data_IF_868771774588
#
_entry.id   IF_868771774588
#
_cell.length_a   1.000
_cell.length_b   1.000
_cell.length_c   1.000
_cell.angle_alpha   90.00
_cell.angle_beta   90.00
_cell.angle_gamma   90.00
#
_symmetry.space_group_name_H-M   'P 1'
#
loop_
_entity.id
_entity.type
_entity.pdbx_description
1 polymer ?
#
# COMPACT_ATOMS: atom_id res chain seq x y z
N UNK A 1 -22.90 12.53 -2.11
CA UNK A 1 -22.02 11.63 -2.91
C UNK A 1 -22.19 10.67 -1.74
N UNK A 2 -21.00 11.00 -0.73
CA UNK A 2 -20.47 10.37 0.61
C UNK A 2 -22.25 9.28 1.60
N UNK A 3 -22.69 10.06 1.67
CA UNK A 3 -24.13 9.42 2.43
C UNK A 3 -24.71 8.10 2.00
N UNK A 4 -23.90 7.50 0.94
CA UNK A 4 -24.42 6.22 0.19
C UNK A 4 -22.70 5.47 0.38
N UNK A 5 -22.08 5.37 1.01
CA UNK A 5 -20.86 4.71 2.18
C UNK A 5 -21.09 4.24 2.88
N UNK A 6 -20.89 2.78 3.70
CA UNK A 6 -20.94 2.63 4.30
C UNK A 6 -19.80 1.72 4.92
N UNK A 7 -19.38 1.63 6.30
CA UNK A 7 -18.65 0.97 6.68
C UNK A 7 -19.33 -0.36 7.89
N UNK A 8 -18.34 -1.34 7.20
CA UNK A 8 -18.85 -3.05 8.02
C UNK A 8 -17.45 -2.79 8.56
N UNK A 9 -17.88 -3.41 10.23
CA UNK A 9 -16.83 -3.45 10.53
C UNK A 9 -17.43 -4.79 11.58
N UNK A 10 -16.19 -5.83 11.64
CA UNK A 10 -16.87 -6.69 12.73
C UNK A 10 -15.59 -7.52 13.62
N UNK A 11 -15.82 -8.14 14.93
CA UNK A 11 -14.76 -9.06 15.28
C UNK A 11 -15.24 -10.35 15.02
N UNK A 12 -15.09 -11.71 15.71
CA UNK A 12 -15.38 -12.74 15.67
C UNK A 12 -16.70 -13.06 16.46
N UNK A 13 -17.58 -12.46 17.19
CA UNK A 13 -18.71 -12.14 17.36
C UNK A 13 -19.75 -11.02 17.34
N UNK A 14 -19.69 -10.03 16.76
CA UNK A 14 -20.16 -8.64 16.44
C UNK A 14 -19.73 -8.11 15.39
N UNK A 15 -20.97 -7.77 14.78
CA UNK A 15 -20.49 -6.85 13.55
C UNK A 15 -21.51 -5.26 13.64
N UNK A 16 -21.21 -4.36 12.95
CA UNK A 16 -21.51 -3.18 12.91
C UNK A 16 -22.08 -2.68 11.78
N UNK A 17 -22.65 -1.61 11.02
CA UNK A 17 -22.94 -1.07 9.55
C UNK A 17 -23.03 0.24 10.43
N UNK A 18 -21.60 0.75 9.85
CA UNK A 18 -21.64 2.64 10.33
C UNK A 18 -21.33 3.06 9.07
N UNK A 19 -22.30 4.52 9.15
CA UNK A 19 -22.64 5.66 8.18
C UNK A 19 -22.42 6.88 8.51
N UNK A 20 -22.50 8.06 7.93
CA UNK A 20 -22.21 9.33 8.17
C UNK A 20 -23.21 9.74 9.70
N UNK A 21 -24.43 8.95 9.70
CA UNK A 21 -25.63 9.14 10.63
C UNK A 21 -25.72 8.27 11.86
N UNK A 22 -25.23 6.49 11.60
CA UNK A 22 -25.78 5.68 11.75
C UNK A 22 -24.70 4.90 12.25
N UNK A 23 -25.20 4.02 13.19
CA UNK A 23 -24.28 3.14 14.15
C UNK A 23 -25.39 2.21 14.17
N UNK A 24 -25.57 0.95 13.27
CA UNK A 24 -25.95 -0.02 13.72
C UNK A 24 -25.57 -1.47 13.99
N UNK A 25 -25.59 -2.26 15.10
CA UNK A 25 -25.47 -3.61 15.22
C UNK A 25 -26.44 -4.23 14.36
N UNK A 26 -25.37 -5.06 13.30
CA UNK A 26 -26.11 -5.97 12.68
C UNK A 26 -25.64 -7.78 12.92
N UNK A 27 -26.66 -8.51 12.51
CA UNK A 27 -26.11 -9.81 13.22
C UNK A 27 -24.49 -10.28 12.43
N UNK A 28 -24.37 -11.26 13.30
CA UNK A 28 -22.71 -11.59 13.16
C UNK A 28 -22.73 -12.86 11.78
N UNK A 29 -24.31 -13.14 11.76
CA UNK A 29 -24.38 -14.52 10.97
C UNK A 29 -24.12 -13.33 8.97
N UNK A 30 -24.79 -12.42 9.11
CA UNK A 30 -24.12 -11.63 8.28
C UNK A 30 -22.98 -11.58 7.40
N UNK A 31 -21.58 -11.68 8.43
CA UNK A 31 -20.26 -11.72 8.09
C UNK A 31 -20.52 -13.10 7.89
N UNK A 32 -20.76 -14.47 8.56
CA UNK A 32 -20.48 -15.30 8.34
C UNK A 32 -21.13 -15.83 6.99
N UNK A 33 -22.57 -15.80 6.55
CA UNK A 33 -22.96 -15.63 4.87
C UNK A 33 -21.95 -15.22 3.94
N UNK A 34 -21.65 -14.65 4.17
CA UNK A 34 -20.49 -13.78 2.83
C UNK A 34 -19.10 -14.39 3.18
N UNK A 35 -18.96 -15.17 3.48
CA UNK A 35 -17.91 -15.97 4.24
C UNK A 35 -16.31 -14.68 4.50
N UNK A 36 -16.57 -13.55 5.07
CA UNK A 36 -16.03 -12.49 5.66
C UNK A 36 -14.76 -12.96 6.00
N UNK A 37 -13.45 -12.45 5.93
CA UNK A 37 -12.54 -13.23 6.94
C UNK A 37 -12.38 -12.29 8.36
N UNK A 38 -12.11 -12.47 9.61
CA UNK A 38 -11.72 -12.11 10.70
C UNK A 38 -11.10 -12.20 11.29
N UNK A 39 -9.71 -11.93 10.41
CA UNK A 39 -8.47 -11.52 10.56
C UNK A 39 -7.89 -10.49 10.29
N UNK A 40 -7.21 -10.13 11.80
CA UNK A 40 -6.97 -8.12 12.21
C UNK A 40 -6.45 -7.89 10.79
N UNK A 41 -6.94 -6.55 10.39
CA UNK A 41 -6.45 -6.18 9.38
C UNK A 41 -6.80 -6.27 8.04
N UNK A 42 -7.78 -7.20 8.15
CA UNK A 42 -8.04 -7.87 6.83
C UNK A 42 -9.29 -6.45 6.55
N UNK A 43 -9.83 -6.45 5.20
CA UNK A 43 -10.57 -5.66 4.65
C UNK A 43 -10.94 -5.74 3.17
N UNK A 44 -12.65 -5.33 2.80
CA UNK A 44 -12.65 -5.96 1.61
C UNK A 44 -13.89 -4.97 1.18
N UNK A 45 -14.10 -4.74 -0.47
CA UNK A 45 -14.69 -3.81 -0.89
C UNK A 45 -16.34 -5.41 -1.43
N UNK A 46 -17.43 -4.99 -0.40
CA UNK A 46 -18.43 -5.35 -0.62
C UNK A 46 -19.67 -4.82 -1.66
N UNK A 47 -20.60 -5.56 -2.19
CA UNK A 47 -22.10 -5.01 -2.29
C UNK A 47 -22.61 -5.55 -1.28
N UNK A 48 -23.45 -4.73 -0.33
CA UNK A 48 -24.35 -5.03 0.68
C UNK A 48 -25.50 -5.01 0.27
N UNK A 49 -26.61 -5.78 0.81
CA UNK A 49 -28.40 -6.11 0.70
C UNK A 49 -28.84 -4.70 -0.08
N UNK A 50 -28.25 -3.96 0.72
CA UNK A 50 -29.28 -2.65 0.24
C UNK A 50 -29.05 -1.74 -1.32
N UNK A 51 -27.82 -2.61 -1.83
CA UNK A 51 -27.57 -2.11 -3.04
C UNK A 51 -26.29 -1.10 -2.72
N UNK A 52 -25.79 -0.55 -0.93
CA UNK A 52 -24.54 0.40 -1.06
C UNK A 52 -23.31 -0.33 -1.13
N UNK A 53 -22.12 0.53 -2.08
CA UNK A 53 -21.08 0.01 -1.81
C UNK A 53 -20.92 0.16 -0.41
N UNK A 54 -19.80 -1.01 0.07
CA UNK A 54 -19.54 -1.22 1.16
C UNK A 54 -18.28 -1.54 1.56
N UNK A 55 -16.77 -0.64 2.39
CA UNK A 55 -15.98 -1.15 2.79
C UNK A 55 -16.40 -2.07 4.21
N UNK A 56 -15.78 -3.32 4.11
CA UNK A 56 -15.83 -4.15 5.28
C UNK A 56 -14.23 -4.42 5.79
N UNK A 57 -13.96 -4.10 7.18
CA UNK A 57 -12.99 -4.23 7.97
C UNK A 57 -13.23 -5.24 9.05
N UNK A 58 -11.91 -6.07 9.31
CA UNK A 58 -11.73 -6.71 10.60
C UNK A 58 -11.64 -6.35 11.37
N UNK A 59 -11.57 -6.42 12.59
CA UNK A 59 -11.10 -6.30 14.02
C UNK A 59 -10.22 -7.86 14.74
N UNK A 60 -10.43 -8.54 14.42
CA UNK A 60 -9.32 -9.70 14.41
C UNK A 60 -10.37 -10.14 15.49
N UNK A 61 -9.76 -11.52 15.62
CA UNK A 61 -10.47 -12.37 16.85
C UNK A 61 -9.40 -11.74 18.46
N UNK A 62 -8.24 -11.29 18.17
CA UNK A 62 -7.51 -10.29 18.80
C UNK A 62 -6.74 -9.91 18.31
N UNK A 63 -6.38 -8.58 18.68
CA UNK A 63 -5.21 -7.45 18.43
C UNK A 63 -3.90 -8.04 18.83
N UNK A 64 -3.22 -7.77 17.68
CA UNK A 64 -1.79 -7.79 17.88
C UNK A 64 -1.18 -7.06 19.32
N UNK A 65 -0.22 -7.73 20.04
CA UNK A 65 0.03 -7.21 21.16
C UNK A 65 0.52 -5.34 20.91
N UNK A 66 1.46 -5.20 20.08
CA UNK A 66 1.87 -3.82 19.83
C UNK A 66 0.70 -3.15 19.91
N UNK A 67 -0.26 -3.38 18.96
CA UNK A 67 -1.49 -2.56 19.07
C UNK A 67 -1.94 -2.44 20.75
N UNK A 68 -2.90 -3.77 21.21
CA UNK A 68 -2.76 -3.45 22.15
C UNK A 68 -2.61 -2.67 23.35
N UNK A 69 -0.85 -3.06 23.10
CA UNK A 69 -0.14 -1.49 24.46
C UNK A 69 -0.51 -0.17 23.72
N UNK A 70 -0.28 -0.23 22.65
CA UNK A 70 -0.52 1.00 22.24
C UNK A 70 -2.14 2.19 22.87
N UNK A 71 -3.09 1.15 21.99
CA UNK A 71 -4.65 1.50 22.49
C UNK A 71 -4.83 1.61 24.66
N UNK A 72 -3.90 1.38 25.48
CA UNK A 72 -3.99 1.27 26.44
C UNK A 72 -2.52 2.26 26.56
N UNK A 73 -1.74 2.52 26.30
CA UNK A 73 -0.61 3.90 26.73
C UNK A 73 -1.16 5.23 26.21
N UNK A 74 -1.46 5.38 25.09
CA UNK A 74 -1.77 6.97 24.33
C UNK A 74 -3.08 6.89 25.07
N UNK A 75 -2.40 8.94 25.11
CA UNK A 75 -3.73 8.90 25.71
C UNK A 75 -5.44 9.49 24.83
N UNK A 76 -5.30 9.40 23.42
CA UNK A 76 -6.21 9.42 22.64
C UNK A 76 -5.77 8.50 21.48
N UNK A 77 -6.06 7.44 21.22
CA UNK A 77 -5.31 6.44 20.70
C UNK A 77 -6.24 6.20 19.34
N UNK A 78 -6.20 6.44 18.24
CA UNK A 78 -6.75 6.28 17.19
C UNK A 78 -6.26 4.58 16.70
N UNK A 79 -7.14 3.73 16.93
CA UNK A 79 -6.81 2.66 16.02
C UNK A 79 -6.13 2.11 14.90
N UNK A 80 -5.10 1.23 14.48
CA UNK A 80 -4.27 1.42 13.08
C UNK A 80 -5.29 0.91 11.80
N UNK A 81 -6.64 0.00 12.10
CA UNK A 81 -7.37 -0.33 11.90
C UNK A 81 -8.26 0.68 10.84
N UNK A 82 -8.33 2.12 11.72
CA UNK A 82 -9.11 3.14 11.17
C UNK A 82 -8.21 3.78 10.07
N UNK A 83 -7.43 4.17 10.29
CA UNK A 83 -6.36 4.61 9.21
C UNK A 83 -6.55 3.91 8.25
N UNK A 84 -5.75 2.71 8.58
CA UNK A 84 -6.33 1.86 6.85
C UNK A 84 -7.47 1.76 6.43
N UNK A 85 -8.59 1.22 7.27
CA UNK A 85 -9.97 1.50 6.17
C UNK A 85 -10.44 3.12 5.99
N UNK A 86 -9.96 3.95 5.97
CA UNK A 86 -9.56 5.63 5.31
C UNK A 86 -8.72 5.69 4.63
N UNK A 87 -7.72 5.31 4.54
CA UNK A 87 -6.56 5.38 3.58
C UNK A 87 -7.50 4.65 2.32
N UNK A 88 -7.51 3.02 2.46
CA UNK A 88 -8.93 2.41 1.33
C UNK A 88 -9.83 2.94 1.03
N UNK A 89 -10.79 3.74 1.96
CA UNK A 89 -12.12 3.98 1.90
C UNK A 89 -11.54 5.28 0.68
N UNK A 90 -10.73 5.97 0.79
CA UNK A 90 -10.63 6.80 -0.11
C UNK A 90 -10.04 6.70 -1.56
N UNK A 91 -9.11 5.47 -1.55
CA UNK A 91 -8.83 4.90 -3.31
C UNK A 91 -10.24 4.42 -3.78
N UNK A 92 -11.12 3.53 -2.90
CA UNK A 92 -12.31 3.09 -3.55
C UNK A 92 -13.07 4.36 -3.81
N UNK A 93 -13.67 4.93 -3.06
CA UNK A 93 -15.05 6.14 -2.73
C UNK A 93 -14.55 7.19 -3.66
N UNK A 94 -13.41 7.69 -3.70
CA UNK A 94 -13.01 8.76 -4.06
C UNK A 94 -12.23 8.74 -5.55
N UNK A 95 -10.71 8.47 -5.28
CA UNK A 95 -9.79 7.91 -6.70
C UNK A 95 -10.62 7.24 -7.74
N UNK A 96 -10.88 6.41 -7.66
CA UNK A 96 -11.45 4.77 -8.38
C UNK A 96 -12.70 5.74 -9.39
N UNK A 97 -13.34 5.99 -8.45
CA UNK A 97 -14.94 6.67 -9.37
C UNK A 97 -14.22 8.35 -10.06
N UNK A 98 -13.82 9.00 -9.77
CA UNK A 98 -13.52 10.57 -9.99
C UNK A 98 -12.40 11.37 -10.76
N UNK A 99 -11.36 10.14 -10.04
CA UNK A 99 -9.95 10.81 -10.77
C UNK A 99 -9.66 10.42 -12.12
N UNK A 100 -8.90 11.03 -12.68
CA UNK A 100 -8.19 10.73 -13.98
C UNK A 100 -6.65 9.75 -13.87
N UNK A 101 -6.79 8.52 -14.24
CA UNK A 101 -6.01 7.75 -14.38
C UNK A 101 -4.74 8.40 -15.85
N UNK A 102 -3.93 8.83 -15.23
CA UNK A 102 -3.19 9.74 -15.93
C UNK A 102 -1.38 8.58 -16.30
N UNK A 103 -1.54 7.47 -17.10
CA UNK A 103 -0.40 6.73 -17.49
C UNK A 103 -0.58 5.76 -18.62
N UNK A 104 0.33 5.43 -19.44
CA UNK A 104 0.16 4.62 -20.16
C UNK A 104 0.91 3.48 -19.30
N UNK A 105 0.61 2.18 -20.21
CA UNK A 105 1.49 0.59 -19.57
C UNK A 105 2.03 0.41 -18.65
N UNK A 106 3.27 1.81 -18.06
CA UNK A 106 4.48 1.57 -17.31
C UNK A 106 4.42 2.02 -15.85
N UNK A 107 3.15 2.82 -15.22
CA UNK A 107 3.19 3.06 -14.24
C UNK A 107 3.08 1.98 -13.44
N UNK A 108 4.18 2.55 -12.01
CA UNK A 108 4.61 1.32 -10.99
C UNK A 108 4.99 1.59 -9.71
N UNK A 109 4.40 1.20 -8.78
CA UNK A 109 4.68 1.74 -7.35
C UNK A 109 6.11 1.26 -6.85
N UNK A 110 6.69 -0.02 -7.90
CA UNK A 110 7.89 -0.96 -7.30
C UNK A 110 8.99 0.10 -7.47
N UNK A 111 10.25 -0.41 -6.61
CA UNK A 111 11.82 0.31 -6.96
C UNK A 111 12.66 -0.56 -7.53
N UNK A 112 13.13 -0.08 -8.96
CA UNK A 112 13.93 -0.70 -9.16
C UNK A 112 15.12 -1.61 -8.56
N UNK A 113 14.86 -2.64 -8.36
CA UNK A 113 15.84 -3.83 -7.90
C UNK A 113 17.50 -4.45 -8.81
N UNK A 114 18.66 -3.81 -8.33
CA UNK A 114 18.87 -3.64 -7.17
C UNK A 114 18.95 -1.89 -6.69
N UNK A 115 18.27 -2.09 -5.41
CA UNK A 115 18.20 -0.51 -5.11
C UNK A 115 19.24 0.04 -5.04
N UNK A 116 18.97 1.50 -5.63
CA UNK A 116 20.37 2.97 -6.15
C UNK A 116 19.58 3.99 -4.85
N UNK A 117 20.99 4.43 -4.56
CA UNK A 117 21.10 5.36 -3.34
C UNK A 117 21.14 6.58 -4.00
N UNK A 118 21.36 6.95 -5.30
CA UNK A 118 20.66 8.19 -5.69
C UNK A 118 19.61 8.87 -6.17
N UNK A 119 18.82 8.31 -6.57
CA UNK A 119 17.07 8.61 -6.61
C UNK A 119 16.63 9.00 -5.26
N UNK A 120 16.87 7.86 -4.13
CA UNK A 120 16.21 8.04 -3.02
C UNK A 120 16.78 9.14 -2.70
N UNK A 121 18.14 9.51 -2.71
CA UNK A 121 18.92 10.97 -1.95
C UNK A 121 17.98 12.24 -2.24
N UNK A 122 17.55 12.27 -3.59
CA UNK A 122 16.90 13.27 -4.01
C UNK A 122 14.93 13.59 -3.09
N UNK A 123 14.51 12.09 -3.05
CA UNK A 123 13.29 12.20 -2.50
C UNK A 123 13.18 12.47 -1.24
N UNK A 124 14.42 11.58 -0.29
CA UNK A 124 14.39 12.16 1.40
C UNK A 124 14.65 13.58 1.37
N UNK A 125 15.53 14.30 0.67
CA UNK A 125 15.61 15.35 0.38
C UNK A 125 14.92 16.20 0.70
N UNK A 126 14.06 15.85 -0.26
CA UNK A 126 12.52 16.36 -0.44
C UNK A 126 11.74 16.61 0.56
N UNK A 127 11.60 15.01 1.52
CA UNK A 127 10.78 15.04 2.11
C UNK A 127 11.37 15.79 3.85
N UNK A 128 12.39 15.97 3.52
CA UNK A 128 13.08 17.04 4.67
C UNK A 128 13.01 18.21 4.24
N UNK A 129 13.10 18.57 3.43
CA UNK A 129 12.52 20.04 2.85
C UNK A 129 11.61 20.61 3.11
N UNK A 130 10.56 19.85 2.90
CA UNK A 130 8.97 20.45 3.13
C UNK A 130 8.39 19.68 4.68
N UNK A 131 9.33 18.79 5.40
CA UNK A 131 8.88 18.89 6.72
C UNK A 131 9.49 20.27 7.55
N UNK A 132 11.02 20.70 7.12
CA UNK A 132 11.56 22.03 7.47
C UNK A 132 10.67 22.91 7.14
N UNK A 133 9.84 23.20 5.92
CA UNK A 133 8.57 24.22 5.91
C UNK A 133 7.60 24.15 6.58
N UNK A 134 7.01 22.91 6.94
CA UNK A 134 6.15 22.80 8.08
C UNK A 134 6.55 23.39 9.33
N UNK A 135 7.88 23.45 9.68
CA UNK A 135 8.27 23.65 10.70
C UNK A 135 8.72 25.18 11.00
N UNK A 136 8.32 25.98 9.32
CA UNK A 136 8.57 27.74 9.34
C UNK A 136 9.96 28.00 9.48
N UNK A 137 11.45 26.81 9.07
CA UNK A 137 12.49 27.09 8.32
C UNK A 137 12.48 27.90 7.08
N UNK A 138 12.91 29.11 7.13
CA UNK A 138 13.28 29.95 5.75
C UNK A 138 13.34 29.02 4.62
N UNK A 139 12.96 29.19 3.26
CA UNK A 139 13.59 28.83 2.12
C UNK A 139 13.80 27.70 1.95
N UNK A 140 13.04 26.60 2.43
CA UNK A 140 12.80 25.28 2.86
C UNK A 140 11.69 24.77 1.89
N UNK A 141 10.76 25.71 1.18
CA UNK A 141 10.09 25.45 -0.17
C UNK A 141 10.93 25.45 -1.42
N UNK A 142 11.88 26.46 -1.25
CA UNK A 142 13.00 26.65 -2.35
C UNK A 142 13.68 25.47 -2.00
N UNK A 143 14.24 25.01 -1.41
CA UNK A 143 15.37 23.54 -0.93
C UNK A 143 14.73 22.96 -1.40
N UNK A 144 13.34 22.22 -1.25
CA UNK A 144 12.72 21.35 -1.92
C UNK A 144 12.09 21.33 -3.84
N UNK A 145 12.15 22.56 -3.88
CA UNK A 145 11.90 22.54 -5.17
C UNK A 145 13.55 22.15 -5.90
N UNK A 146 14.66 22.70 -5.12
CA UNK A 146 15.95 22.48 -6.24
C UNK A 146 16.11 21.01 -5.93
N UNK A 147 16.03 20.23 -5.14
CA UNK A 147 15.91 18.83 -5.13
C UNK A 147 15.03 18.25 -5.64
N UNK A 148 13.82 18.66 -6.12
CA UNK A 148 12.97 18.44 -7.11
C UNK A 148 13.67 18.16 -8.54
N UNK A 149 14.18 19.62 -8.62
CA UNK A 149 14.18 19.69 -10.32
C UNK A 149 15.43 18.70 -10.86
N UNK A 150 16.27 18.72 -9.82
CA UNK A 150 17.39 17.43 -10.01
C UNK A 150 17.21 16.80 -10.27
N UNK A 151 16.19 15.60 -9.15
CA UNK A 151 15.12 14.36 -9.37
C UNK A 151 15.33 14.35 -10.58
N UNK A 152 14.75 14.65 -10.91
CA UNK A 152 13.39 14.75 -12.77
C UNK A 152 14.33 15.18 -13.63
N UNK A 153 15.07 15.61 -13.73
CA UNK A 153 16.33 16.35 -14.32
C UNK A 153 17.23 14.70 -14.70
N UNK A 154 17.94 14.24 -13.54
CA UNK A 154 18.88 13.55 -13.40
C UNK A 154 17.68 11.73 -13.38
N UNK A 155 17.10 11.58 -13.31
CA UNK A 155 16.20 10.19 -12.78
C UNK A 155 14.49 10.67 -13.62
N UNK A 156 14.68 10.94 -14.94
CA UNK A 156 13.29 11.16 -15.35
C UNK A 156 12.39 9.94 -15.58
N UNK A 157 13.09 8.50 -15.95
CA UNK A 157 12.05 7.50 -15.61
C UNK A 157 11.54 7.35 -14.50
N UNK A 158 12.67 6.96 -13.32
CA UNK A 158 11.84 7.16 -11.97
C UNK A 158 10.57 7.91 -11.52
N UNK A 159 10.88 9.40 -11.85
CA UNK A 159 9.95 10.65 -11.67
C UNK A 159 8.84 9.81 -12.90
N UNK A 160 8.80 9.42 -13.75
CA UNK A 160 7.47 9.22 -14.98
C UNK A 160 6.81 8.07 -14.46
N UNK A 161 7.50 7.01 -13.87
CA UNK A 161 6.91 5.54 -13.19
C UNK A 161 5.92 6.11 -12.04
N UNK A 162 6.74 6.77 -11.03
CA UNK A 162 6.38 7.20 -9.33
C UNK A 162 5.00 7.63 -9.68
N UNK A 163 4.83 8.58 -10.54
CA UNK A 163 3.97 10.24 -10.78
C UNK A 163 2.35 9.14 -10.38
N UNK A 164 1.89 8.74 -10.36
CA UNK A 164 0.58 7.86 -10.46
C UNK A 164 0.77 7.65 -8.83
N UNK A 165 1.50 6.96 -8.22
CA UNK A 165 1.77 6.59 -6.61
C UNK A 165 2.39 7.80 -6.00
N UNK A 166 2.80 8.95 -6.46
CA UNK A 166 2.54 10.46 -5.97
C UNK A 166 1.65 10.53 -5.82
N UNK A 167 0.49 10.63 -6.52
CA UNK A 167 -1.26 10.99 -6.67
C UNK A 167 -1.52 10.29 -5.69
N UNK A 168 -1.85 9.21 -6.38
CA UNK A 168 -2.90 8.13 -5.34
C UNK A 168 -2.15 7.59 -3.99
N UNK A 169 -1.25 6.86 -3.91
CA UNK A 169 -0.79 6.93 -2.69
C UNK A 169 -0.29 8.17 -1.45
N UNK A 170 0.33 8.92 -2.16
CA UNK A 170 0.62 10.82 -1.41
C UNK A 170 -0.98 11.19 -0.75
N UNK A 171 -1.76 11.32 -1.74
CA UNK A 171 -3.21 12.15 -1.55
C UNK A 171 -4.00 11.01 -0.35
N UNK A 172 -4.21 10.00 -0.67
CA UNK A 172 -4.35 8.95 0.66
C UNK A 172 -3.78 8.79 1.46
N UNK A 173 -2.59 8.63 1.51
CA UNK A 173 -1.82 9.30 3.08
C UNK A 173 -2.00 10.43 3.84
N UNK A 174 -2.33 11.62 3.11
CA UNK A 174 -2.70 12.88 3.54
C UNK A 174 -4.04 12.80 4.19
N UNK A 175 -5.18 12.22 3.71
CA UNK A 175 -6.41 12.10 4.47
C UNK A 175 -6.04 11.14 4.90
N UNK A 176 -5.65 10.09 5.33
CA UNK A 176 -5.43 9.09 6.55
C UNK A 176 -4.82 9.79 7.48
N UNK A 177 -3.81 10.87 7.91
CA UNK A 177 -3.33 11.33 8.80
C UNK A 177 -4.11 12.80 9.14
N UNK A 178 -4.83 13.19 8.03
CA UNK A 178 -5.47 14.23 8.60
C UNK A 178 -7.16 13.75 9.76
N UNK A 179 -7.46 12.89 8.83
CA UNK A 179 -8.48 11.76 9.33
C UNK A 179 -8.31 11.03 10.99
N UNK A 180 -7.09 10.75 11.08
CA UNK A 180 -6.53 10.55 12.47
C UNK A 180 -6.23 11.90 13.76
N UNK A 181 -5.88 12.98 12.67
CA UNK A 181 -5.62 13.93 13.77
C UNK A 181 -7.59 14.48 14.31
N UNK A 182 -8.47 14.48 12.98
CA UNK A 182 -9.55 15.05 13.59
C UNK A 182 -10.40 13.66 14.48
N UNK A 183 -10.24 12.70 14.37
CA UNK A 183 -10.92 11.57 15.12
C UNK A 183 -10.29 11.84 16.62
N UNK A 184 -8.61 12.30 16.42
CA UNK A 184 -8.34 13.03 18.69
C UNK A 184 -9.00 14.33 18.45
N UNK A 185 -10.04 14.54 18.12
CA UNK A 185 -10.74 15.79 18.85
C UNK A 185 -10.59 17.12 18.23
N UNK A 186 -9.12 17.06 17.02
CA UNK A 186 -8.53 18.38 16.68
C UNK A 186 -9.49 19.11 15.68
N UNK A 187 -9.81 20.01 15.74
CA UNK A 187 -10.31 20.97 14.40
C UNK A 187 -9.35 21.18 13.76
N UNK A 188 -9.82 20.96 11.93
CA UNK A 188 -9.08 21.56 10.97
C UNK A 188 -9.09 23.43 11.09
N UNK A 189 -7.59 23.81 10.69
CA UNK A 189 -7.25 24.74 10.47
C UNK A 189 -6.83 25.71 11.43
N UNK A 190 -7.17 25.05 12.70
CA UNK A 190 -6.52 25.83 14.13
C UNK A 190 -4.66 25.18 14.40
N UNK A 191 -4.11 26.42 14.88
CA UNK A 191 -2.55 26.01 15.51
C UNK A 191 -2.59 24.65 15.89
N UNK A 192 -3.26 23.78 16.97
CA UNK A 192 -3.39 22.70 17.32
C UNK A 192 -2.82 21.15 16.29
N UNK A 193 -4.15 22.07 15.17
CA UNK A 193 -3.60 21.06 14.14
C UNK A 193 -2.27 20.89 13.41
N UNK A 194 -2.17 21.55 13.00
CA UNK A 194 -0.70 22.06 12.66
C UNK A 194 0.60 21.46 13.36
N UNK A 195 0.29 21.76 14.32
CA UNK A 195 1.36 20.89 15.47
C UNK A 195 1.36 19.82 15.64
N UNK A 196 -0.04 19.43 15.80
CA UNK A 196 -0.61 17.86 15.48
C UNK A 196 -0.10 16.97 14.52
N UNK A 197 0.03 17.74 13.04
CA UNK A 197 0.23 17.30 11.62
C UNK A 197 2.11 17.04 11.84
N UNK A 198 2.84 17.78 12.37
CA UNK A 198 3.64 18.03 12.27
C UNK A 198 4.70 17.12 13.54
N UNK A 199 4.02 16.88 15.05
CA UNK A 199 4.62 15.63 15.78
C UNK A 199 4.39 14.77 15.09
N UNK A 200 2.91 14.59 13.84
CA UNK A 200 3.19 12.54 13.40
C UNK A 200 4.00 12.31 12.38
N UNK A 201 4.03 13.96 11.48
CA UNK A 201 5.23 13.54 10.41
C UNK A 201 6.66 13.30 10.95
N UNK A 202 6.71 13.76 12.29
CA UNK A 202 8.50 13.80 12.71
C UNK A 202 9.02 12.32 12.29
N UNK A 203 8.88 11.51 12.61
CA UNK A 203 9.19 10.49 12.63
C UNK A 203 9.16 9.67 10.97
N UNK A 204 8.31 9.67 10.21
CA UNK A 204 7.86 9.64 8.69
C UNK A 204 9.14 10.52 7.87
N UNK A 205 9.18 11.81 8.36
CA UNK A 205 10.07 12.86 7.73
C UNK A 205 11.20 12.18 8.13
N UNK A 206 11.59 12.05 9.64
CA UNK A 206 12.91 11.56 9.92
C UNK A 206 13.75 10.33 10.11
N UNK A 207 12.27 9.21 9.11
CA UNK A 207 12.91 7.92 8.47
C UNK A 207 14.35 8.34 7.08
N UNK A 208 14.66 7.27 6.62
CA UNK A 208 15.32 6.99 5.85
C UNK A 208 15.14 6.20 4.58
N UNK A 209 13.61 6.48 3.74
CA UNK A 209 13.29 6.11 2.70
C UNK A 209 14.06 5.06 1.60
N UNK A 210 13.75 4.19 1.52
CA UNK A 210 14.24 3.17 0.57
C UNK A 210 13.38 2.89 -0.47
N UNK A 211 12.31 2.55 -0.64
CA UNK A 211 11.72 2.48 -1.55
C UNK A 211 10.31 3.71 -2.39
N UNK A 212 10.41 3.50 -3.18
CA UNK A 212 9.52 4.77 -4.11
C UNK A 212 8.31 5.12 -3.30
N UNK A 213 7.62 3.75 -2.79
CA UNK A 213 6.18 3.87 -2.95
C UNK A 213 5.66 4.95 -1.27
N UNK A 214 7.06 4.77 -0.16
CA UNK A 214 6.83 4.72 1.02
C UNK A 214 7.43 6.49 1.02
N UNK A 215 8.27 6.54 -0.07
CA UNK A 215 8.56 8.01 -0.35
C UNK A 215 7.12 9.10 -0.76
N UNK A 216 6.77 8.38 -1.22
CA UNK A 216 5.18 9.17 -2.09
C UNK A 216 4.21 9.45 -1.29
N UNK A 217 4.05 8.38 0.06
CA UNK A 217 3.66 8.40 0.92
C UNK A 217 3.70 10.13 1.92
N UNK A 218 5.05 9.83 2.16
CA UNK A 218 5.77 11.23 2.70
C UNK A 218 5.82 12.36 2.19
N UNK A 219 6.05 12.16 0.73
CA UNK A 219 6.19 13.41 0.17
C UNK A 219 4.95 14.05 -0.11
N UNK A 220 3.73 13.06 -0.46
CA UNK A 220 2.13 13.55 -0.89
C UNK A 220 1.84 13.85 0.60
N UNK A 221 1.70 13.19 1.53
CA UNK A 221 1.03 13.88 3.32
C UNK A 221 1.70 15.31 3.18
N UNK A 222 3.12 15.34 3.01
CA UNK A 222 3.26 16.71 3.74
C UNK A 222 3.30 18.24 2.46
N UNK A 223 3.06 17.79 1.35
CA UNK A 223 2.73 18.60 0.18
C UNK A 223 1.29 19.00 0.34
N UNK A 224 -0.02 17.99 0.24
CA UNK A 224 -0.91 18.24 0.57
C UNK A 224 -1.29 19.03 2.12
N UNK A 225 -0.65 18.76 2.61
CA UNK A 225 -0.76 19.78 4.06
C UNK A 225 -0.64 21.08 3.84
N UNK A 226 0.90 21.21 3.54
CA UNK A 226 1.17 22.39 2.91
C UNK A 226 0.38 23.35 1.73
N UNK A 227 -0.08 22.83 1.24
CA UNK A 227 -1.27 23.35 0.22
C UNK A 227 -2.33 23.41 0.80
N UNK A 228 -2.54 23.04 1.60
CA UNK A 228 -4.08 23.18 2.33
C UNK A 228 -3.99 24.56 3.19
N UNK A 229 -2.69 24.72 3.99
CA UNK A 229 -2.53 25.89 5.02
C UNK A 229 -2.23 27.08 4.00
N UNK A 230 -1.71 27.00 2.37
CA UNK A 230 -1.72 27.63 1.96
C UNK A 230 -3.13 28.17 0.96
N UNK A 231 -4.42 27.53 1.45
CA UNK A 231 -5.64 27.75 0.98
C UNK A 231 -6.12 27.96 -0.41
N UNK A 232 -5.28 26.82 -0.99
CA UNK A 232 -5.23 26.81 -2.53
C UNK A 232 -5.77 25.43 -2.85
N UNK A 233 -6.66 25.63 -4.10
CA UNK A 233 -7.84 24.62 -4.60
C UNK A 233 -6.59 23.62 -5.02
N UNK A 234 -5.94 22.77 -4.69
CA UNK A 234 -4.88 21.65 -5.40
C UNK A 234 -5.88 20.58 -5.36
N UNK A 235 -6.64 19.89 -4.77
CA UNK A 235 -7.62 18.49 -4.71
C UNK A 235 -8.25 17.99 -6.03
N UNK A 236 -8.62 19.48 -6.68
CA UNK A 236 -9.07 19.12 -8.31
C UNK A 236 -7.71 19.13 -9.22
N UNK A 237 -6.74 19.62 -9.17
CA UNK A 237 -5.58 19.34 -10.11
C UNK A 237 -5.29 18.36 -10.05
N UNK A 238 -4.89 17.70 -8.73
CA UNK A 238 -4.83 16.30 -8.58
C UNK A 238 -5.20 14.92 -9.02
N UNK A 239 -6.99 15.17 -9.21
CA UNK A 239 -7.93 14.15 -9.09
C UNK A 239 -7.89 14.27 -10.78
N UNK A 240 -7.35 15.36 -11.65
CA UNK A 240 -6.98 15.90 -13.01
C UNK A 240 -5.58 15.29 -13.73
N UNK A 241 -4.99 14.60 -12.38
CA UNK A 241 -3.43 14.01 -12.57
C UNK A 241 -2.25 14.37 -12.18
N UNK A 242 -2.25 16.11 -11.64
CA UNK A 242 -0.90 16.43 -11.42
C UNK A 242 -0.79 16.30 -9.78
N UNK A 243 0.41 15.79 -9.46
CA UNK A 243 1.13 15.65 -8.48
C UNK A 243 0.74 16.51 -6.80
N UNK A 244 0.65 16.41 -6.07
CA UNK A 244 0.74 17.52 -4.63
C UNK A 244 1.97 17.88 -5.41
N UNK A 245 2.92 17.28 -5.35
CA UNK A 245 4.21 18.20 -4.38
C UNK A 245 5.01 19.35 -6.13
N UNK A 246 4.66 18.56 -7.66
CA UNK A 246 4.04 19.42 -8.53
C UNK A 246 3.34 20.53 -8.40
N UNK A 247 1.77 20.94 -7.27
CA UNK A 247 1.21 22.29 -7.57
C UNK A 247 1.73 22.81 -6.07
N UNK A 248 2.58 22.74 -5.33
CA UNK A 248 3.19 23.13 -4.17
C UNK A 248 4.21 23.75 -4.95
N UNK A 249 5.11 22.79 -5.88
CA UNK A 249 6.47 24.16 -6.34
C UNK A 249 6.21 24.71 -7.84
N UNK A 250 5.09 25.05 -7.82
CA UNK A 250 5.04 25.46 -9.63
C UNK A 250 5.69 27.05 -9.25
N UNK A 251 4.97 27.53 -8.43
CA UNK A 251 5.93 28.82 -9.02
C UNK A 251 6.69 29.52 -7.65
N UNK A 252 7.99 28.14 -6.74
CA UNK A 252 8.73 28.34 -6.36
C UNK A 252 9.93 28.59 -6.88
N UNK A 253 10.80 29.42 -6.50
CA UNK A 253 12.21 29.87 -7.23
C UNK A 253 13.30 28.74 -6.34
N UNK A 254 13.88 27.74 -7.16
CA UNK A 254 14.82 26.69 -6.50
C UNK A 254 16.27 27.54 -5.95
N UNK A 255 16.04 27.16 -4.51
CA UNK A 255 17.36 27.81 -3.19
C UNK A 255 17.86 26.36 -3.33
N UNK A 256 19.55 26.61 -3.75
CA UNK A 256 20.39 25.86 -3.41
C UNK A 256 20.63 24.92 -2.25
N UNK A 257 20.76 23.80 -1.82
CA UNK A 257 21.05 23.69 -0.80
C UNK A 257 21.89 22.63 -0.89
N UNK A 258 23.21 22.65 0.12
CA UNK A 258 24.25 21.69 0.55
C UNK A 258 23.90 20.31 0.72
N UNK A 259 24.41 19.20 0.26
CA UNK A 259 24.40 18.01 0.57
C UNK A 259 24.28 17.87 1.88
N UNK A 260 23.50 17.30 2.54
CA UNK A 260 23.80 16.04 3.86
C UNK A 260 24.02 15.32 3.54
N UNK A 261 25.42 15.49 4.23
CA UNK A 261 26.12 13.91 4.04
C UNK A 261 25.78 12.69 5.00
N UNK A 262 25.39 12.84 5.81
CA UNK A 262 24.09 11.85 7.19
C UNK A 262 23.27 10.78 6.15
N UNK A 263 22.05 11.48 5.35
CA UNK A 263 21.66 11.69 4.62
C UNK A 263 22.16 10.01 3.78
N UNK A 264 23.06 10.83 3.07
CA UNK A 264 24.12 9.78 2.25
C UNK A 264 24.62 8.71 2.61
N UNK A 265 24.70 8.71 4.23
CA UNK A 265 25.66 7.58 4.58
C UNK A 265 24.34 6.76 5.27
N UNK A 266 23.65 7.04 6.02
CA UNK A 266 22.22 6.26 5.81
C UNK A 266 21.55 5.46 5.12
N UNK A 267 21.75 6.25 4.03
CA UNK A 267 20.93 5.74 2.57
C UNK A 267 21.53 4.28 2.28
N UNK A 268 22.76 4.91 2.46
CA UNK A 268 23.69 3.40 1.42
C UNK A 268 23.92 2.35 2.59
N UNK A 269 24.11 2.68 4.08
CA UNK A 269 23.82 1.63 5.16
C UNK A 269 22.37 0.78 4.46
N UNK A 270 20.97 1.78 4.30
CA UNK A 270 19.73 0.60 4.76
C UNK A 270 19.79 0.14 3.27
N UNK A 271 20.52 0.39 2.45
CA UNK A 271 19.84 0.17 0.79
C UNK A 271 21.40 -1.53 1.00
N UNK A 272 22.40 -1.36 1.59
CA UNK A 272 23.16 -2.37 1.46
C UNK A 272 22.59 -3.44 2.24
N UNK A 273 22.27 -3.33 2.98
CA UNK A 273 21.31 -4.04 3.99
C UNK A 273 19.63 -4.86 3.19
N UNK A 274 19.11 -4.03 2.90
CA UNK A 274 17.86 -4.61 1.95
C UNK A 274 18.54 -5.14 0.41
N UNK A 275 19.48 -4.65 0.13
CA UNK A 275 20.05 -5.65 -1.36
C UNK A 275 20.72 -6.74 -0.40
N UNK A 276 21.37 -6.75 0.33
CA UNK A 276 21.59 -8.44 1.21
C UNK A 276 20.70 -9.15 1.22
N UNK A 277 19.79 -8.94 2.11
CA UNK A 277 18.98 -9.50 2.08
C UNK A 277 17.91 -9.84 1.41
N UNK A 278 17.83 -9.09 0.51
CA UNK A 278 16.20 -9.26 -0.47
C UNK A 278 17.06 -9.82 -1.74
N UNK A 279 18.16 -9.78 -2.21
CA UNK A 279 19.08 -10.67 -3.33
C UNK A 279 18.55 -12.03 -3.33
N UNK A 280 18.97 -12.85 -2.57
CA UNK A 280 18.85 -14.29 -2.61
C UNK A 280 17.33 -14.57 -2.77
N UNK A 281 16.64 -13.82 -1.90
CA UNK A 281 14.85 -14.26 -2.26
C UNK A 281 14.34 -13.61 -3.74
N UNK A 282 14.87 -12.74 -4.40
CA UNK A 282 14.40 -12.02 -5.13
C UNK A 282 14.86 -13.48 -6.43
N UNK A 283 16.28 -13.22 -6.67
CA UNK A 283 17.11 -14.05 -7.71
C UNK A 283 16.52 -15.72 -7.38
N UNK A 284 16.02 -16.51 -6.69
CA UNK A 284 15.21 -17.65 -6.64
C UNK A 284 13.75 -17.12 -7.38
N UNK A 285 13.22 -16.23 -6.90
CA UNK A 285 12.11 -16.27 -7.76
C UNK A 285 12.16 -15.92 -9.21
N UNK A 286 13.22 -15.32 -9.48
CA UNK A 286 13.44 -14.98 -10.99
C UNK A 286 13.85 -16.43 -11.81
N UNK A 287 14.54 -17.27 -11.12
CA UNK A 287 15.15 -18.37 -11.78
C UNK A 287 13.82 -19.49 -11.87
N UNK A 288 13.05 -19.59 -10.71
CA UNK A 288 11.77 -20.29 -10.81
C UNK A 288 10.83 -19.91 -12.06
N UNK A 289 10.79 -18.76 -12.36
CA UNK A 289 10.03 -17.93 -13.42
C UNK A 289 10.30 -18.50 -14.72
N UNK A 290 11.99 -18.70 -15.13
CA UNK A 290 12.19 -18.64 -16.18
C UNK A 290 12.48 -20.67 -16.00
N UNK A 291 12.23 -21.63 -15.02
CA UNK A 291 12.27 -23.04 -15.12
C UNK A 291 11.12 -23.23 -15.31
N UNK A 292 10.94 -24.56 -16.58
CA UNK A 292 9.64 -24.97 -17.34
C UNK A 292 9.26 -25.87 -15.73
N UNK A 293 9.89 -26.44 -15.07
CA UNK A 293 9.86 -27.48 -14.32
C UNK A 293 9.04 -26.91 -12.76
N UNK A 294 9.01 -25.11 -12.97
CA UNK A 294 8.35 -24.76 -11.95
C UNK A 294 6.46 -24.95 -12.10
N UNK A 295 5.91 -24.71 -10.91
CA UNK A 295 4.23 -24.71 -11.01
C UNK A 295 4.31 -22.88 -10.28
N UNK A 296 3.08 -22.41 -11.11
CA UNK A 296 2.68 -21.20 -11.08
C UNK A 296 1.46 -21.39 -10.49
N UNK A 297 1.29 -20.66 -9.21
CA UNK A 297 0.21 -20.55 -8.73
C UNK A 297 -0.83 -19.09 -8.80
N UNK A 298 -1.71 -18.62 -9.66
CA UNK A 298 -2.07 -17.56 -10.02
C UNK A 298 -3.32 -17.57 -8.54
N UNK A 299 -4.01 -16.15 -8.50
CA UNK A 299 -4.25 -15.72 -7.32
C UNK A 299 -4.97 -14.66 -7.94
N UNK A 300 -6.29 -14.72 -8.19
CA UNK A 300 -7.09 -14.06 -9.00
C UNK A 300 -7.69 -13.06 -7.89
N UNK A 301 -8.26 -11.52 -7.86
CA UNK A 301 -8.04 -10.92 -7.59
C UNK A 301 -9.70 -10.24 -7.51
N UNK A 302 -10.64 -11.92 -7.19
CA UNK A 302 -12.12 -12.04 -6.41
C UNK A 302 -11.61 -12.53 -4.74
N UNK A 303 -10.20 -12.15 -4.12
CA UNK A 303 -10.14 -12.88 -2.96
C UNK A 303 -10.41 -11.65 -1.74
N UNK A 304 -11.60 -12.04 -1.26
CA UNK A 304 -11.11 -12.05 0.31
C UNK A 304 -10.19 -12.39 1.14
N UNK A 305 -9.10 -11.63 1.01
CA UNK A 305 -7.96 -12.23 2.01
C UNK A 305 -6.95 -10.94 2.70
N UNK A 306 -6.41 -11.37 3.86
CA UNK A 306 -5.55 -10.36 4.24
C UNK A 306 -4.27 -10.04 3.39
N UNK A 307 -3.95 -9.04 3.32
CA UNK A 307 -2.45 -9.11 2.73
C UNK A 307 -1.59 -7.90 3.30
N UNK A 308 -0.27 -8.52 3.78
CA UNK A 308 0.63 -7.69 4.39
C UNK A 308 2.05 -7.64 3.64
N UNK A 309 2.59 -6.35 3.63
CA UNK A 309 3.79 -6.55 2.81
C UNK A 309 5.26 -6.38 3.48
N UNK A 310 5.58 -7.09 4.05
CA UNK A 310 7.00 -6.58 4.76
C UNK A 310 8.10 -6.18 4.29
N UNK A 311 8.53 -6.12 3.04
CA UNK A 311 9.30 -5.40 2.47
C UNK A 311 9.37 -4.61 1.43
N UNK A 312 8.26 -4.63 0.75
CA UNK A 312 7.68 -3.67 -0.24
C UNK A 312 7.98 -4.17 -1.78
N UNK A 313 8.12 -2.96 -2.49
CA UNK A 313 7.49 -3.19 -4.01
C UNK A 313 8.67 -2.94 -4.67
N UNK A 314 9.15 -4.27 -5.38
CA UNK A 314 10.61 -3.82 -6.54
C UNK A 314 10.50 -4.56 -7.78
N UNK A 315 11.04 -4.04 -8.48
CA UNK A 315 11.09 -4.51 -9.97
C UNK A 315 12.24 -5.08 -10.59
N UNK A 316 12.44 -6.05 -10.71
CA UNK A 316 13.81 -6.54 -11.52
C UNK A 316 13.68 -6.55 -13.45
N UNK A 317 14.87 -6.45 -14.07
CA UNK A 317 14.90 -6.37 -15.34
C UNK A 317 14.61 -7.66 -16.17
N UNK A 318 14.59 -9.00 -14.97
CA UNK A 318 14.92 -10.05 -15.51
C UNK A 318 13.33 -10.74 -15.87
N UNK A 319 12.17 -10.15 -15.33
CA UNK A 319 10.51 -10.52 -15.24
C UNK A 319 9.68 -9.45 -15.50
N UNK A 320 8.85 -9.35 -16.58
CA UNK A 320 8.10 -7.97 -17.04
C UNK A 320 6.72 -7.55 -15.65
N UNK A 321 7.23 -8.20 -14.39
CA UNK A 321 5.88 -8.07 -13.50
C UNK A 321 7.18 -7.02 -12.63
N UNK A 322 6.00 -6.92 -11.56
CA UNK A 322 6.49 -6.35 -10.06
C UNK A 322 6.48 -6.76 -9.40
N UNK A 323 7.76 -7.05 -8.43
CA UNK A 323 7.37 -8.20 -7.48
C UNK A 323 6.85 -7.41 -6.07
N UNK A 324 6.07 -8.00 -5.09
CA UNK A 324 5.88 -7.94 -3.75
C UNK A 324 6.50 -9.26 -2.99
N UNK A 325 7.29 -8.30 -1.81
CA UNK A 325 8.43 -9.05 -1.40
C UNK A 325 8.31 -8.99 -0.17
N UNK A 326 8.36 -10.40 0.52
CA UNK A 326 7.61 -10.75 2.02
C UNK A 326 6.58 -10.08 2.56
N UNK A 327 5.83 -10.78 1.00
CA UNK A 327 3.96 -10.83 1.07
C UNK A 327 3.57 -12.16 2.23
N UNK A 328 2.80 -12.04 2.87
CA UNK A 328 1.87 -12.55 3.51
C UNK A 328 0.38 -12.77 3.09
N UNK A 329 -0.49 -13.64 2.85
CA UNK A 329 -1.78 -13.60 2.55
C UNK A 329 -2.50 -14.58 2.73
N UNK A 330 -3.84 -15.10 2.91
CA UNK A 330 -4.23 -16.20 3.18
C UNK A 330 -6.13 -15.93 2.85
N UNK A 331 -6.76 -16.81 2.57
CA UNK A 331 -8.29 -16.77 2.04
C UNK A 331 -8.72 -18.74 2.10
N UNK A 332 -9.77 -17.96 2.85
CA UNK A 332 -10.68 -19.75 2.41
C UNK A 332 -12.07 -19.52 2.09
N UNK A 333 -12.42 -20.47 0.99
CA UNK A 333 -13.68 -19.96 0.01
C UNK A 333 -14.56 -22.18 0.34
N UNK A 334 -15.71 -22.18 -0.05
CA UNK A 334 -16.36 -23.56 0.25
C UNK A 334 -15.24 -24.68 -0.81
N UNK A 335 -14.46 -24.20 -1.80
CA UNK A 335 -13.40 -25.08 -2.54
C UNK A 335 -12.46 -25.25 -1.59
N UNK A 336 -11.75 -24.75 -0.96
CA UNK A 336 -10.50 -24.90 -0.32
C UNK A 336 -10.02 -23.48 0.21
N UNK A 337 -8.31 -24.00 0.86
CA UNK A 337 -8.12 -22.56 1.11
C UNK A 337 -6.54 -22.33 0.88
N UNK A 338 -5.99 -20.83 1.16
CA UNK A 338 -4.29 -20.87 0.87
C UNK A 338 -3.84 -20.27 1.76
N UNK A 339 -2.48 -20.11 1.82
CA UNK A 339 -1.80 -19.31 3.01
C UNK A 339 -0.22 -19.51 2.28
N UNK A 340 -0.51 -17.94 2.14
CA UNK A 340 1.38 -17.40 1.80
C UNK A 340 1.92 -16.79 3.32
N UNK A 341 2.99 -17.34 3.32
CA UNK A 341 3.99 -16.55 4.48
C UNK A 341 5.26 -15.71 3.84
N UNK A 342 5.58 -14.50 4.27
CA UNK A 342 6.82 -14.09 3.69
C UNK A 342 7.71 -14.50 2.23
N UNK A 343 6.44 -14.90 1.41
CA UNK A 343 6.86 -15.29 -0.24
C UNK A 343 6.91 -13.78 -0.85
N UNK A 344 7.95 -14.56 -1.95
CA UNK A 344 8.10 -12.76 -2.95
C UNK A 344 7.00 -13.69 -3.79
N UNK A 345 5.88 -12.59 -4.57
CA UNK A 345 4.88 -12.95 -5.80
C UNK A 345 5.10 -11.15 -7.07
N UNK A 346 4.55 -12.32 -7.72
CA UNK A 346 4.56 -11.75 -8.99
C UNK A 346 2.90 -10.61 -9.18
N UNK A 347 2.84 -9.17 -9.17
CA UNK A 347 1.96 -8.70 -9.53
C UNK A 347 1.14 -8.75 -10.77
N UNK A 348 0.27 -9.25 -11.15
CA UNK A 348 -0.66 -9.60 -12.76
C UNK A 348 -1.86 -8.63 -13.07
N UNK A 349 -1.45 -7.78 -13.82
CA UNK A 349 -2.01 -6.70 -14.72
C UNK A 349 -2.93 -7.42 -15.48
N UNK A 350 -2.31 -8.21 -15.88
CA UNK A 350 -3.22 -8.55 -17.22
C UNK A 350 -4.05 -9.27 -16.99
N UNK A 351 -5.60 -8.74 -17.59
CA UNK A 351 -7.01 -9.31 -18.21
C UNK A 351 -7.30 -10.54 -18.23
N UNK A 352 -6.31 -11.00 -19.13
CA UNK A 352 -6.71 -12.67 -19.96
C UNK A 352 -5.77 -13.88 -18.91
N UNK A 353 -5.07 -13.38 -17.30
CA UNK A 353 -4.93 -14.35 -16.93
C UNK A 353 -6.39 -14.05 -15.23
N UNK A 354 -6.66 -13.27 -14.96
CA UNK A 354 -7.39 -13.21 -13.85
C UNK A 354 -8.62 -12.39 -14.38
N UNK A 355 -9.72 -12.88 -15.37
CA UNK A 355 -11.04 -12.37 -15.70
C UNK A 355 -11.00 -11.02 -15.60
N UNK A 356 -10.15 -10.17 -15.51
CA UNK A 356 -9.85 -8.46 -16.10
C UNK A 356 -9.65 -7.88 -14.61
N UNK A 357 -9.68 -8.57 -13.40
CA UNK A 357 -9.28 -8.10 -12.00
C UNK A 357 -7.97 -8.05 -11.47
N UNK A 358 -7.13 -8.11 -12.29
CA UNK A 358 -5.84 -8.71 -11.37
C UNK A 358 -5.79 -9.64 -10.81
N UNK A 359 -4.37 -9.83 -10.14
CA UNK A 359 -4.14 -10.42 -9.11
C UNK A 359 -2.37 -11.09 -9.07
N UNK A 360 -2.18 -12.04 -8.43
CA UNK A 360 -0.66 -12.43 -7.46
C UNK A 360 -0.58 -13.72 -8.54
N UNK A 361 0.66 -13.76 -8.49
CA UNK A 361 1.65 -15.28 -9.02
C UNK A 361 2.60 -15.48 -7.93
N UNK A 362 2.46 -16.57 -7.12
CA UNK A 362 3.64 -16.94 -6.63
C UNK A 362 3.62 -18.64 -7.20
N UNK A 363 5.63 -18.77 -7.06
CA UNK A 363 5.61 -20.06 -7.53
C UNK A 363 6.35 -20.81 -7.16
N UNK A 364 5.96 -21.80 -7.25
CA UNK A 364 6.14 -22.93 -6.56
C UNK A 364 7.42 -23.99 -7.35
N UNK A 365 8.87 -24.55 -6.62
CA UNK A 365 9.81 -24.67 -7.99
C UNK A 365 9.47 -26.27 -7.62
N UNK A 366 9.18 -26.76 -6.49
CA UNK A 366 8.86 -28.49 -6.00
C UNK A 366 7.87 -29.53 -6.83
N UNK A 367 8.12 -30.26 -6.59
CA UNK A 367 7.20 -31.26 -7.40
C UNK A 367 5.43 -31.60 -6.47
N UNK A 368 4.61 -31.25 -7.24
CA UNK A 368 3.06 -31.26 -6.52
C UNK A 368 2.98 -32.59 -6.01
N UNK A 369 2.59 -32.40 -5.12
CA UNK A 369 2.25 -33.88 -4.13
C UNK A 369 1.43 -34.78 -4.74
N UNK A 370 0.78 -35.54 -5.07
CA UNK A 370 0.00 -36.90 -5.47
C UNK A 370 -1.14 -36.20 -5.24
N UNK A 371 -2.67 -36.69 -5.70
CA UNK A 371 -4.13 -36.41 -4.83
C UNK A 371 -3.89 -36.88 -3.37
N UNK A 372 -4.65 -36.46 -2.58
CA UNK A 372 -5.00 -37.50 -1.63
C UNK A 372 -6.32 -37.06 -0.90
N UNK A 373 -7.46 -38.14 -1.39
CA UNK A 373 -9.02 -37.72 -1.50
C UNK A 373 -9.67 -37.17 -2.48
N UNK A 374 -8.72 -36.81 -3.35
CA UNK A 374 -9.36 -36.00 -4.75
C UNK A 374 -9.05 -34.31 -4.35
N UNK A 375 -7.83 -34.54 -3.56
CA UNK A 375 -7.23 -32.91 -3.16
C UNK A 375 -5.82 -32.95 -3.45
N UNK A 376 -5.50 -31.67 -3.47
CA UNK A 376 -3.85 -31.07 -3.01
C UNK A 376 -3.78 -30.83 -2.31
N UNK A 377 -3.07 -31.12 -1.41
CA UNK A 377 -2.29 -30.64 0.22
C UNK A 377 -0.69 -29.99 0.00
N UNK A 378 -0.92 -28.84 -0.33
CA UNK A 378 0.68 -28.79 -0.42
C UNK A 378 0.92 -27.73 0.97
N UNK A 379 1.91 -28.05 1.98
CA UNK A 379 2.10 -27.68 2.59
C UNK A 379 3.67 -26.95 2.75
N UNK A 380 4.63 -26.11 3.09
CA UNK A 380 5.59 -25.87 3.06
C UNK A 380 5.73 -24.87 3.91
N UNK A 381 6.92 -24.60 4.84
CA UNK A 381 7.60 -23.37 5.49
C UNK A 381 6.65 -21.79 4.71
N UNK A 382 5.82 -21.64 3.43
CA UNK A 382 6.19 -20.41 3.10
C UNK A 382 4.70 -20.46 2.45
N UNK A 383 3.96 -21.86 1.82
CA UNK A 383 2.66 -21.56 1.28
C UNK A 383 2.22 -23.11 1.75
N UNK A 384 0.54 -22.82 1.75
CA UNK A 384 -0.02 -23.76 2.27
C UNK A 384 -0.84 -23.49 1.51
N UNK A 385 -1.39 -24.94 0.55
CA UNK A 385 -2.98 -24.89 -0.38
C UNK A 385 -3.48 -26.73 0.40
N UNK A 386 -4.64 -25.92 0.36
CA UNK A 386 -5.77 -27.44 0.19
C UNK A 386 -7.15 -27.04 -0.76
N UNK A 387 -6.85 -27.52 -1.66
CA UNK A 387 -7.70 -27.37 -2.92
C UNK A 387 -8.11 -28.74 -3.38
N UNK A 388 -9.36 -28.92 -4.39
CA UNK A 388 -9.58 -29.81 -5.35
C UNK A 388 -7.97 -30.01 -6.32
N UNK A 389 -8.08 -31.08 -6.82
CA UNK A 389 -6.66 -31.46 -7.59
C UNK A 389 -7.02 -31.02 -8.94
N UNK A 390 -6.13 -30.21 -9.32
CA UNK A 390 -6.41 -29.57 -10.43
C UNK A 390 -6.13 -30.52 -11.82
N UNK A 391 -6.92 -30.91 -12.68
CA UNK A 391 -7.38 -31.70 -13.71
C UNK A 391 -6.22 -31.95 -14.37
N UNK A 392 -5.16 -30.80 -14.38
CA UNK A 392 -4.30 -31.03 -15.76
C UNK A 392 -2.63 -30.30 -15.09
N UNK A 393 -2.63 -30.30 -14.23
CA UNK A 393 -1.51 -29.96 -13.22
C UNK A 393 -0.24 -30.45 -13.70
N UNK A 394 0.30 -31.92 -14.42
CA UNK A 394 1.14 -32.33 -14.67
C UNK A 394 1.36 -31.77 -16.52
N UNK A 395 0.47 -31.09 -16.93
CA UNK A 395 0.65 -31.06 -18.56
C UNK A 395 0.86 -28.92 -18.40
N UNK A 396 0.12 -28.23 -17.60
CA UNK A 396 -0.30 -26.73 -17.60
C UNK A 396 0.83 -26.39 -16.81
N UNK A 397 1.18 -26.66 -15.54
CA UNK A 397 1.95 -26.52 -14.69
C UNK A 397 1.22 -24.96 -13.55
N UNK A 398 0.10 -24.80 -13.59
CA UNK A 398 -0.69 -23.84 -13.23
C UNK A 398 -2.10 -23.96 -12.75
N UNK A 399 -1.91 -23.55 -11.67
CA UNK A 399 -2.77 -23.24 -10.12
C UNK A 399 -3.80 -22.36 -10.58
N UNK A 400 -4.57 -22.52 -10.98
CA UNK A 400 -5.79 -20.81 -10.72
C UNK A 400 -6.47 -20.69 -9.12
N UNK A 401 -6.16 -20.26 -8.37
CA UNK A 401 -7.18 -19.94 -7.18
C UNK A 401 -7.92 -18.64 -7.49
N UNK A 402 -9.16 -18.63 -7.15
CA UNK A 402 -10.42 -17.84 -7.24
C UNK A 402 -9.94 -16.85 -6.47
#
# INVERSE_FOLDING_TARGET
MFRKLRLVVADDKNAWAIDSQTLIKIPYSEIQRRNLSIEYMHYQIIQWPDGRPTLYVSLGTKLPYEEELRLQNEKNPVPEIFNVATHEAFHFFVQDETWKRTGSDNVSRATPFPVQAAGRYYRNSIIRALYAALEGTENSLGHARYWFDLWKELYPEDARRIRQTDINEGSAKYIEIIAEIISQGSNIDNLEFRHAFTRKMKDDATLIHTQSDTESYAIGALSGFILNMKEREWQSRVAQGTPPLDILLENVPPVVQQRDREIGIMLRKKINEINSTLASAIDRFEQAYHYRGATRILICSSLSGSYSISHGFFRSKKIPYDLMVGLDSSATWPGGSYSLQQVVAAEINNPSVCNDTGGLMVIYPGRIPPAKDGRLILNTNKISLNIPYPENIDTKREIQLP
#
